data_IF_459232127088
#
_entry.id   IF_459232127088
#
_cell.length_a   1.000
_cell.length_b   1.000
_cell.length_c   1.000
_cell.angle_alpha   90.00
_cell.angle_beta   90.00
_cell.angle_gamma   90.00
#
_symmetry.space_group_name_H-M   'P 1'
#
loop_
_entity.id
_entity.type
_entity.pdbx_description
1 polymer ?
#
# COMPACT_ATOMS: atom_id res chain seq x y z
N UNK A 1 6.03 -30.49 -28.01
CA UNK A 1 6.54 -29.52 -27.35
C UNK A 1 5.45 -28.64 -27.18
N UNK A 2 5.17 -28.21 -25.80
CA UNK A 2 4.16 -27.23 -25.14
C UNK A 2 4.98 -26.26 -25.02
N UNK A 3 4.00 -25.38 -25.89
CA UNK A 3 4.74 -23.96 -26.00
C UNK A 3 4.32 -23.12 -24.36
N UNK A 4 4.83 -23.13 -23.65
CA UNK A 4 4.73 -22.56 -22.20
C UNK A 4 5.05 -21.00 -22.49
N UNK A 5 3.51 -20.89 -23.18
CA UNK A 5 3.46 -18.93 -22.99
C UNK A 5 3.27 -18.70 -22.09
N UNK A 6 4.12 -17.36 -21.31
CA UNK A 6 4.09 -16.86 -20.15
C UNK A 6 2.49 -16.47 -19.99
N UNK A 7 1.75 -16.75 -19.48
CA UNK A 7 0.52 -16.88 -19.42
C UNK A 7 0.31 -15.96 -18.06
N UNK A 8 0.66 -14.87 -17.74
CA UNK A 8 0.63 -13.84 -17.31
C UNK A 8 -1.20 -13.69 -16.52
N UNK A 9 -1.01 -14.08 -15.14
CA UNK A 9 -2.98 -14.29 -14.73
C UNK A 9 -3.46 -13.03 -15.23
N UNK A 10 -3.39 -12.07 -15.01
CA UNK A 10 -3.40 -10.38 -15.59
C UNK A 10 -3.09 -9.68 -16.73
N UNK A 11 -4.21 -8.87 -16.94
CA UNK A 11 -3.26 -8.08 -18.32
C UNK A 11 -2.43 -6.48 -17.65
N UNK A 12 -2.12 -6.06 -18.33
CA UNK A 12 -0.73 -4.86 -17.92
C UNK A 12 -1.75 -3.78 -17.12
N UNK A 13 -3.07 -3.40 -17.29
CA UNK A 13 -3.65 -2.57 -16.63
C UNK A 13 -4.10 -3.34 -14.90
N UNK A 14 -4.32 -4.28 -15.08
CA UNK A 14 -4.27 -4.92 -13.30
C UNK A 14 -2.95 -4.75 -12.68
N UNK A 15 -2.08 -4.94 -13.03
CA UNK A 15 -0.65 -4.91 -12.91
C UNK A 15 -0.28 -3.10 -12.39
N UNK A 16 -0.95 -2.67 -13.05
CA UNK A 16 -0.55 -1.03 -12.80
C UNK A 16 -1.57 -0.44 -11.84
N UNK A 17 -2.45 -0.80 -11.52
CA UNK A 17 -3.59 -0.90 -10.37
C UNK A 17 -3.13 -1.14 -8.88
N UNK A 18 -2.53 -2.89 -9.14
CA UNK A 18 -1.84 -3.04 -8.08
C UNK A 18 -0.41 -2.49 -7.62
N UNK A 19 0.46 -2.33 -8.73
CA UNK A 19 1.51 -1.55 -8.41
C UNK A 19 0.87 -0.22 -7.61
N UNK A 20 0.59 0.75 -8.14
CA UNK A 20 -0.42 1.78 -7.35
C UNK A 20 -0.89 1.50 -6.06
N UNK A 21 -1.47 0.54 -5.87
CA UNK A 21 -2.24 -0.02 -4.81
C UNK A 21 -1.03 -0.37 -3.73
N UNK A 22 0.01 -0.94 -4.15
CA UNK A 22 0.75 -1.29 -3.38
C UNK A 22 2.10 0.04 -3.22
N UNK A 23 2.53 1.05 -3.63
CA UNK A 23 3.09 2.20 -3.51
C UNK A 23 2.17 3.02 -2.43
N UNK A 24 0.96 2.96 -2.79
CA UNK A 24 0.28 3.73 -1.81
C UNK A 24 0.44 3.07 -0.77
N UNK A 25 0.39 1.91 -0.10
CA UNK A 25 0.81 0.99 1.02
C UNK A 25 2.00 1.76 1.76
N UNK A 26 3.51 1.28 0.88
CA UNK A 26 4.17 1.75 0.67
C UNK A 26 4.72 3.49 1.49
N UNK A 27 4.12 4.22 0.62
CA UNK A 27 3.67 6.10 1.04
C UNK A 27 3.04 5.97 2.59
N UNK A 28 1.88 5.24 2.98
CA UNK A 28 1.36 4.99 3.90
C UNK A 28 2.06 4.67 5.06
N UNK A 29 2.82 3.40 4.97
CA UNK A 29 3.93 2.75 6.19
C UNK A 29 4.96 4.15 6.58
N UNK A 30 5.72 4.62 5.24
CA UNK A 30 6.46 5.38 5.56
C UNK A 30 6.42 6.90 6.36
N UNK A 31 5.02 7.33 5.90
CA UNK A 31 4.45 8.22 6.93
C UNK A 31 4.23 7.83 8.44
N UNK A 32 4.26 6.55 8.84
CA UNK A 32 4.15 6.26 9.92
C UNK A 32 5.56 6.26 10.84
N UNK A 33 6.61 6.28 10.08
CA UNK A 33 8.03 6.34 10.47
C UNK A 33 8.48 7.76 11.42
N UNK A 34 8.97 7.14 12.91
CA UNK A 34 9.36 8.54 14.05
C UNK A 34 8.21 8.55 14.86
N UNK A 35 8.41 9.87 15.56
CA UNK A 35 7.53 9.93 17.09
C UNK A 35 8.28 9.41 18.33
N UNK A 36 9.00 8.00 18.07
CA UNK A 36 9.33 7.30 18.96
C UNK A 36 10.13 8.46 19.90
N UNK A 37 10.50 8.77 21.22
CA UNK A 37 10.98 9.14 22.16
C UNK A 37 12.82 8.49 22.44
N UNK A 38 13.68 9.28 22.33
CA UNK A 38 15.23 8.55 22.32
C UNK A 38 15.43 8.35 23.84
N UNK A 39 14.25 8.62 24.94
CA UNK A 39 14.21 8.14 26.34
C UNK A 39 12.88 7.79 26.61
N UNK A 40 12.88 6.70 26.57
CA UNK A 40 11.22 5.76 27.33
C UNK A 40 10.81 6.16 28.40
N UNK A 41 11.80 6.79 29.26
CA UNK A 41 10.74 7.72 30.02
C UNK A 41 10.20 8.72 29.89
N UNK A 42 10.43 9.08 28.79
CA UNK A 42 10.02 10.90 28.34
C UNK A 42 9.04 10.60 27.52
N UNK A 43 7.45 11.20 27.23
CA UNK A 43 7.15 10.91 26.50
C UNK A 43 6.92 11.74 25.25
N UNK A 44 6.69 11.45 24.05
CA UNK A 44 6.85 12.48 23.32
C UNK A 44 5.27 12.48 22.20
N UNK A 45 4.39 13.64 22.57
CA UNK A 45 3.55 14.10 21.99
C UNK A 45 3.33 13.81 20.09
N UNK A 46 4.43 13.73 19.58
CA UNK A 46 4.47 13.73 18.22
C UNK A 46 3.80 12.17 17.11
N UNK A 47 3.98 11.30 18.63
CA UNK A 47 3.55 9.96 17.92
C UNK A 47 1.74 10.17 17.63
N UNK A 48 1.43 10.79 18.72
CA UNK A 48 0.15 10.83 18.84
C UNK A 48 0.05 12.26 17.34
N UNK A 49 0.51 12.77 16.41
CA UNK A 49 0.53 13.40 15.23
C UNK A 49 -0.96 12.79 14.61
N UNK A 50 -1.64 13.65 13.87
CA UNK A 50 -2.70 13.14 12.64
C UNK A 50 -2.43 12.62 11.31
N UNK A 51 -0.85 12.87 11.27
CA UNK A 51 -0.03 12.08 9.89
C UNK A 51 -0.34 10.69 10.37
N UNK A 52 0.33 10.27 11.79
CA UNK A 52 0.39 9.04 11.73
C UNK A 52 -0.17 8.33 12.14
N UNK A 53 -1.59 8.55 12.98
CA UNK A 53 -2.80 7.70 13.39
C UNK A 53 -4.09 7.96 12.37
N UNK A 54 -4.16 9.07 11.70
CA UNK A 54 -5.30 9.20 10.68
C UNK A 54 -4.95 8.87 9.48
N UNK A 55 -4.04 10.17 8.89
CA UNK A 55 -3.66 9.94 7.81
C UNK A 55 -3.15 8.70 6.63
N UNK A 56 -1.51 8.27 7.98
CA UNK A 56 -0.93 6.85 7.56
C UNK A 56 -2.58 6.14 6.61
N UNK A 57 -2.84 5.58 8.38
CA UNK A 57 -4.02 4.02 7.80
C UNK A 57 -4.73 4.33 6.95
N UNK A 58 -5.48 5.34 6.58
CA UNK A 58 -6.15 6.03 5.51
C UNK A 58 -5.51 5.43 4.60
N UNK A 59 -4.42 5.88 4.07
CA UNK A 59 -3.68 5.97 2.80
C UNK A 59 -3.13 4.15 2.77
N UNK A 60 -2.98 3.23 3.73
CA UNK A 60 -2.61 1.71 3.68
C UNK A 60 -3.92 1.15 3.44
N UNK A 61 -4.75 1.38 3.93
CA UNK A 61 -6.59 0.81 3.55
C UNK A 61 -6.69 1.30 1.90
N UNK A 62 -6.60 2.82 1.84
CA UNK A 62 -6.56 2.78 0.21
C UNK A 62 -5.66 2.44 -0.97
N UNK A 63 -4.35 1.68 -0.36
CA UNK A 63 -3.68 1.14 -1.23
C UNK A 63 -4.42 -0.41 -1.61
N UNK A 64 -5.19 -0.86 -0.54
CA UNK A 64 -5.67 -1.99 -0.39
C UNK A 64 -6.80 -2.31 -1.26
N UNK A 65 -7.80 -1.09 -1.03
CA UNK A 65 -8.54 -1.45 -1.68
C UNK A 65 -8.01 -1.03 -3.27
N UNK A 66 -7.25 -0.45 -3.64
CA UNK A 66 -6.53 0.05 -4.65
C UNK A 66 -6.35 -1.44 -5.80
N UNK A 67 -5.72 -2.32 -4.93
CA UNK A 67 -5.11 -3.36 -4.96
C UNK A 67 -5.87 -4.57 -4.74
N UNK A 68 -6.86 -4.67 -4.16
CA UNK A 68 -8.60 -5.50 -4.42
C UNK A 68 -8.85 -5.17 -5.43
N UNK A 69 -9.07 -3.61 -6.11
CA UNK A 69 -9.97 -3.50 -7.39
C UNK A 69 -8.58 -3.75 -8.54
N UNK A 70 -7.31 -3.83 -8.53
CA UNK A 70 -6.80 -4.43 -9.62
C UNK A 70 -6.61 -5.82 -9.82
N UNK A 71 -7.09 -6.35 -8.36
CA UNK A 71 -7.35 -8.43 -8.63
C UNK A 71 -8.69 -8.63 -9.39
N UNK A 72 -9.26 -7.50 -8.43
CA UNK A 72 -10.92 -7.86 -9.35
C UNK A 72 -11.48 -7.71 -10.50
N UNK A 73 -10.18 -6.84 -11.08
CA UNK A 73 -10.60 -6.09 -12.39
C UNK A 73 -10.50 -7.35 -13.24
N UNK A 74 -11.54 -7.77 -13.95
CA UNK A 74 -11.89 -8.59 -15.02
C UNK A 74 -10.80 -8.31 -16.21
N UNK A 75 -9.81 -8.90 -16.57
CA UNK A 75 -9.34 -9.00 -17.96
C UNK A 75 -10.15 -8.56 -19.13
N UNK A 76 -10.22 -7.39 -19.71
CA UNK A 76 -10.81 -6.59 -20.87
C UNK A 76 -10.00 -7.31 -21.87
N UNK A 77 -10.07 -8.86 -22.56
CA UNK A 77 -9.72 -9.34 -23.59
C UNK A 77 -8.77 -8.24 -24.59
#
# INVERSE_FOLDING_TARGET
MAKTNHLLPFNKENYLYIGIGFLLCIIGYLLMVGGGSEDPAIYNPEVFSFRRITLSPILIIAGFIVVIYGIMKKPKE
#
